data_IF_157685419158
#
_entry.id   IF_157685419158
#
_cell.length_a   1.000
_cell.length_b   1.000
_cell.length_c   1.000
_cell.angle_alpha   90.00
_cell.angle_beta   90.00
_cell.angle_gamma   90.00
#
_symmetry.space_group_name_H-M   'P 1'
#
loop_
_entity.id
_entity.type
_entity.pdbx_description
1 polymer ?
#
# COMPACT_ATOMS: atom_id res chain seq x y z
N UNK A 1 -3.32 18.78 -25.34
CA UNK A 1 -4.57 17.21 -24.17
C UNK A 1 -3.10 16.46 -24.05
N UNK A 2 -2.48 16.09 -24.59
CA UNK A 2 -1.05 15.13 -24.13
C UNK A 2 -0.35 15.83 -22.96
N UNK A 3 -0.08 16.68 -22.56
CA UNK A 3 0.62 17.64 -21.25
C UNK A 3 -0.59 17.03 -20.23
N UNK A 4 -1.81 17.17 -19.94
CA UNK A 4 -2.82 17.06 -19.02
C UNK A 4 -2.35 15.80 -18.69
N UNK A 5 -2.75 14.79 -19.34
CA UNK A 5 -2.65 13.45 -19.34
C UNK A 5 -1.14 13.37 -18.00
N UNK A 6 -0.53 13.48 -19.00
CA UNK A 6 1.05 13.29 -18.81
C UNK A 6 1.13 13.70 -17.03
N UNK A 7 0.97 15.06 -16.99
CA UNK A 7 0.89 15.38 -15.24
C UNK A 7 0.26 14.58 -14.73
N UNK A 8 -1.24 13.90 -14.43
CA UNK A 8 -1.97 13.09 -13.58
C UNK A 8 -1.17 11.81 -13.99
N UNK A 9 -0.43 10.67 -15.12
CA UNK A 9 0.31 9.84 -15.20
C UNK A 9 1.66 9.44 -14.08
N UNK A 10 1.98 10.79 -13.38
CA UNK A 10 3.26 11.04 -12.42
C UNK A 10 3.14 11.73 -11.07
N UNK A 11 1.59 11.47 -10.89
CA UNK A 11 1.29 12.62 -9.51
C UNK A 11 1.87 11.30 -8.31
N UNK A 12 2.38 10.26 -8.28
CA UNK A 12 2.97 9.69 -7.50
C UNK A 12 4.50 9.77 -7.44
N UNK A 13 5.92 10.90 -8.57
CA UNK A 13 6.44 10.88 -8.58
C UNK A 13 7.06 11.38 -7.04
N UNK A 14 6.52 12.29 -6.33
CA UNK A 14 7.01 12.75 -5.48
C UNK A 14 7.03 12.03 -4.01
N UNK A 15 6.19 10.60 -4.45
CA UNK A 15 6.14 9.89 -3.43
C UNK A 15 7.46 8.88 -3.27
N UNK A 16 7.83 8.64 -4.74
CA UNK A 16 8.77 7.38 -5.03
C UNK A 16 9.95 8.28 -4.79
N UNK A 17 9.76 9.37 -4.96
CA UNK A 17 11.45 10.26 -5.00
C UNK A 17 11.77 10.34 -3.19
N UNK A 18 10.67 10.32 -2.54
CA UNK A 18 10.52 10.68 -1.06
C UNK A 18 11.00 8.95 -0.43
N UNK A 19 10.51 8.11 -1.73
CA UNK A 19 11.02 6.66 -0.62
C UNK A 19 12.29 6.31 -0.84
N UNK A 20 12.71 6.61 -2.31
CA UNK A 20 14.45 6.32 -2.49
C UNK A 20 15.26 7.25 -1.89
N UNK A 21 15.14 8.50 -1.77
CA UNK A 21 15.99 9.42 -0.77
C UNK A 21 15.84 9.17 0.92
N UNK A 22 15.26 8.43 1.01
CA UNK A 22 14.42 8.23 2.92
C UNK A 22 14.95 6.30 2.88
N UNK A 23 15.58 5.81 1.92
CA UNK A 23 15.27 4.07 2.43
C UNK A 23 16.96 3.74 0.90
N UNK A 24 17.70 2.38 1.67
CA UNK A 24 18.48 1.98 1.41
C UNK A 24 18.22 1.58 -0.08
N UNK A 25 18.77 1.18 -1.44
CA UNK A 25 18.73 -0.16 -2.12
C UNK A 25 18.12 -1.36 -1.90
N UNK A 26 18.01 -1.90 -0.65
CA UNK A 26 17.94 -3.35 -0.34
C UNK A 26 16.45 -2.63 0.46
N UNK A 27 16.40 -1.70 0.60
CA UNK A 27 15.00 -1.83 1.66
C UNK A 27 13.92 -2.44 1.42
N UNK A 28 13.22 -3.06 1.96
CA UNK A 28 11.59 -3.64 1.91
C UNK A 28 10.73 -2.58 2.21
N UNK A 29 9.39 -2.68 1.41
CA UNK A 29 8.50 -1.57 1.49
C UNK A 29 7.60 -2.34 1.80
N UNK A 30 6.43 -2.00 2.24
CA UNK A 30 4.99 -2.34 2.28
C UNK A 30 3.99 -0.99 1.55
N UNK A 31 3.13 -1.57 0.52
CA UNK A 31 1.97 -0.66 -0.18
C UNK A 31 0.55 -1.10 0.05
N UNK A 32 0.01 -0.38 1.13
CA UNK A 32 -1.27 -0.77 1.33
C UNK A 32 -2.15 0.42 -0.01
N UNK A 33 -2.77 -0.39 -0.49
CA UNK A 33 -3.99 0.03 -1.89
C UNK A 33 -3.56 -1.05 -3.11
N UNK A 34 -3.92 -0.36 -4.09
CA UNK A 34 -3.80 -1.11 -4.94
C UNK A 34 -2.70 -0.20 -6.12
N UNK A 35 -1.37 -0.23 -5.94
CA UNK A 35 -0.34 0.77 -6.47
C UNK A 35 0.76 -0.18 -6.21
N UNK A 36 0.82 -0.83 -7.39
CA UNK A 36 1.97 -1.61 -7.29
C UNK A 36 3.13 -0.82 -8.32
N UNK A 37 2.77 -0.09 -9.05
CA UNK A 37 3.84 0.76 -9.69
C UNK A 37 4.90 1.83 -8.46
N UNK A 38 4.40 1.98 -7.21
CA UNK A 38 5.03 2.46 -6.72
C UNK A 38 6.27 1.51 -6.34
N UNK A 39 6.21 0.55 -6.02
CA UNK A 39 7.41 -0.59 -5.95
C UNK A 39 8.37 -0.55 -7.53
N UNK A 40 7.87 -0.11 -8.78
CA UNK A 40 8.71 -0.22 -9.97
C UNK A 40 9.59 0.85 -9.77
N UNK A 41 9.03 1.75 -9.08
CA UNK A 41 9.21 3.82 -9.39
C UNK A 41 10.17 3.80 -8.32
N UNK A 42 9.96 3.48 -7.26
CA UNK A 42 11.02 3.34 -6.17
C UNK A 42 12.48 2.22 -5.94
N UNK A 43 11.91 1.77 -7.09
CA UNK A 43 13.31 0.31 -7.09
C UNK A 43 13.33 -0.39 -5.75
N UNK A 44 12.35 -0.49 -4.79
CA UNK A 44 12.09 -0.80 -3.77
C UNK A 44 11.63 -2.03 -3.98
N UNK A 45 12.50 -3.45 -3.32
CA UNK A 45 11.81 -4.49 -2.52
C UNK A 45 10.50 -4.83 -2.08
N UNK A 46 9.93 -5.31 -2.62
CA UNK A 46 8.22 -5.67 -1.63
C UNK A 46 8.65 -6.40 -0.07
N UNK A 47 7.93 -6.13 0.64
CA UNK A 47 7.65 -6.84 2.20
C UNK A 47 6.91 -8.21 1.75
N UNK A 48 6.34 -8.13 0.89
CA UNK A 48 5.36 -9.25 0.66
C UNK A 48 5.37 -9.87 -0.46
N UNK A 49 4.58 -10.79 -0.70
CA UNK A 49 4.38 -11.48 -1.80
C UNK A 49 3.35 -10.69 -2.86
N UNK A 50 2.35 -9.70 -2.01
CA UNK A 50 1.29 -9.45 -2.36
C UNK A 50 1.84 -8.04 -3.47
N UNK A 51 1.79 -8.05 -4.89
CA UNK A 51 2.08 -6.37 -5.47
C UNK A 51 1.23 -5.41 -5.88
N UNK A 52 -0.53 -6.36 -5.14
CA UNK A 52 -1.75 -5.25 -4.71
C UNK A 52 -2.60 -5.89 -3.79
N UNK A 53 -2.96 -4.81 -3.10
CA UNK A 53 -3.67 -5.40 -2.15
C UNK A 53 -5.39 -5.92 -2.00
N UNK A 54 -5.49 -5.81 -3.50
CA UNK A 54 -7.04 -5.81 -3.41
C UNK A 54 -7.36 -7.60 -3.23
N UNK A 55 -6.36 -8.61 -3.09
CA UNK A 55 -6.71 -9.76 -3.06
C UNK A 55 -7.05 -10.16 -1.51
N UNK A 56 -6.93 -9.14 -0.69
CA UNK A 56 -6.87 -9.47 0.84
C UNK A 56 -8.57 -8.91 1.01
N UNK A 57 -8.87 -7.44 0.30
CA UNK A 57 -10.19 -6.96 0.62
C UNK A 57 -11.67 -7.43 -0.27
N UNK A 58 -11.24 -8.53 -1.40
CA UNK A 58 -12.18 -9.04 -2.42
C UNK A 58 -12.42 -7.90 -3.24
N UNK A 59 -11.56 -6.87 -3.87
CA UNK A 59 -11.78 -6.26 -4.34
C UNK A 59 -10.90 -6.06 -5.97
N UNK A 60 -11.80 -6.73 -6.88
CA UNK A 60 -11.35 -6.57 -8.40
C UNK A 60 -12.42 -6.12 -8.88
N UNK A 61 -11.52 -5.83 -10.50
CA UNK A 61 -12.05 -4.80 -11.51
C UNK A 61 -13.93 -4.76 -11.52
N UNK A 62 -13.57 -3.56 -11.51
CA UNK A 62 -15.00 -2.98 -12.28
C UNK A 62 -16.52 -2.90 -11.59
N UNK A 63 -16.78 -3.90 -10.89
CA UNK A 63 -18.26 -4.12 -10.27
C UNK A 63 -18.96 -2.81 -9.59
N UNK A 64 -20.05 -2.37 -9.72
CA UNK A 64 -20.64 -0.97 -9.07
C UNK A 64 -20.73 -1.67 -7.73
N UNK A 65 -19.62 -0.78 -7.00
CA UNK A 65 -20.00 -1.44 -5.33
C UNK A 65 -20.69 -0.34 -4.35
N UNK A 66 -21.99 -0.10 -4.95
CA UNK A 66 -22.78 -0.34 -4.03
C UNK A 66 -23.91 -1.51 -3.28
N UNK A 67 -22.97 -2.24 -2.37
CA UNK A 67 -23.48 -2.85 -1.71
C UNK A 67 -23.28 -4.51 -1.61
N UNK A 68 -22.24 -4.17 -2.05
CA UNK A 68 -21.38 -6.11 -1.91
C UNK A 68 -20.71 -6.05 -0.89
N UNK A 69 -21.20 -7.01 -0.13
CA UNK A 69 -20.26 -7.48 0.78
C UNK A 69 -18.84 -8.43 0.26
N UNK A 70 -17.64 -8.11 0.08
CA UNK A 70 -16.83 -7.97 -0.66
C UNK A 70 -15.92 -9.71 0.09
N UNK A 71 -16.18 -9.31 1.59
CA UNK A 71 -15.73 -10.63 2.24
C UNK A 71 -15.89 -12.00 1.37
N UNK A 72 -16.89 -12.12 0.82
CA UNK A 72 -16.90 -13.86 -0.67
C UNK A 72 -15.69 -13.77 -1.38
N UNK A 73 -15.24 -12.50 -1.73
CA UNK A 73 -14.17 -12.66 -2.59
C UNK A 73 -12.71 -12.69 -1.87
N UNK A 74 -12.84 -12.54 -0.67
CA UNK A 74 -11.36 -12.21 -0.11
C UNK A 74 -10.62 -13.79 -0.11
N UNK A 75 -9.05 -13.64 -0.87
CA UNK A 75 -8.82 -15.07 -1.26
C UNK A 75 -8.66 -15.82 0.05
N UNK A 76 -8.63 -16.86 0.27
CA UNK A 76 -8.45 -17.77 1.56
C UNK A 76 -7.21 -17.87 1.94
N UNK A 77 -6.74 -17.65 3.27
CA UNK A 77 -5.58 -17.93 4.01
C UNK A 77 -4.64 -16.02 2.83
N UNK A 78 -5.13 -15.72 2.50
CA UNK A 78 -4.25 -14.30 2.18
C UNK A 78 -3.93 -13.48 3.47
N UNK A 79 -4.58 -13.09 4.33
CA UNK A 79 -4.43 -12.58 5.25
C UNK A 79 -3.25 -13.12 6.29
N UNK A 80 -3.22 -14.53 6.03
CA UNK A 80 -2.79 -15.09 7.13
C UNK A 80 -0.99 -15.48 6.44
N UNK A 81 -1.15 -15.22 5.00
CA UNK A 81 0.20 -15.09 4.49
C UNK A 81 0.97 -13.59 4.41
N UNK A 82 -0.38 -12.65 4.63
CA UNK A 82 0.10 -11.32 4.39
C UNK A 82 0.45 -11.08 5.75
N UNK A 83 0.07 -11.56 6.96
CA UNK A 83 0.71 -11.46 8.34
C UNK A 83 2.53 -12.18 8.62
N UNK A 84 2.49 -13.59 7.12
CA UNK A 84 3.28 -14.10 7.74
C UNK A 84 5.08 -13.35 6.88
N UNK A 85 4.27 -12.63 5.59
CA UNK A 85 5.69 -12.20 4.91
C UNK A 85 6.15 -10.92 6.00
N UNK A 86 4.79 -10.23 6.44
CA UNK A 86 5.48 -8.77 7.08
C UNK A 86 6.03 -9.25 8.78
N UNK A 87 6.01 -10.39 9.02
CA UNK A 87 6.63 -10.58 10.15
C UNK A 87 8.12 -11.27 9.93
N UNK A 88 8.54 -12.05 8.30
CA UNK A 88 9.42 -12.42 8.02
C UNK A 88 10.24 -11.25 7.50
N UNK A 89 9.87 -10.22 7.00
CA UNK A 89 10.64 -9.19 6.46
C UNK A 89 9.81 -7.95 6.64
N UNK A 90 9.81 -7.33 7.79
CA UNK A 90 9.30 -6.10 8.44
C UNK A 90 9.56 -5.26 7.24
N UNK A 91 8.76 -4.27 6.87
CA UNK A 91 9.28 -3.10 5.94
C UNK A 91 9.74 -1.58 6.71
N UNK A 92 10.83 -1.10 6.44
CA UNK A 92 11.35 0.08 6.49
C UNK A 92 10.36 0.63 6.64
N UNK A 93 9.51 1.14 5.44
CA UNK A 93 8.72 1.84 5.28
C UNK A 93 7.29 1.19 4.96
N UNK A 94 5.68 1.91 5.24
CA UNK A 94 4.77 1.30 5.13
C UNK A 94 3.94 2.88 4.23
N UNK A 95 3.36 2.20 3.19
CA UNK A 95 3.09 3.86 2.12
C UNK A 95 1.60 3.59 2.25
N UNK A 96 0.41 4.25 2.50
CA UNK A 96 -0.60 4.38 2.56
C UNK A 96 -1.58 4.57 1.63
N UNK A 97 -1.40 3.91 0.81
CA UNK A 97 -2.15 4.57 -1.09
C UNK A 97 -3.93 4.27 -0.69
N UNK A 98 -4.57 4.03 0.41
CA UNK A 98 -5.93 4.13 0.20
C UNK A 98 -6.87 5.32 0.71
N UNK A 99 -5.84 6.34 0.85
CA UNK A 99 -6.82 8.26 0.95
C UNK A 99 -6.83 8.36 -0.46
N UNK A 100 -5.96 7.40 -1.29
CA UNK A 100 -5.81 8.75 -3.11
C UNK A 100 -6.13 7.19 -3.76
N UNK A 101 -6.32 6.09 -3.39
CA UNK A 101 -6.46 5.10 -4.52
C UNK A 101 -8.01 4.98 -4.77
N UNK A 102 -8.65 5.02 -5.99
CA UNK A 102 -10.07 5.01 -6.31
C UNK A 102 -10.35 3.95 -5.88
N UNK A 103 -11.28 3.60 -5.06
CA UNK A 103 -12.25 2.86 -4.54
C UNK A 103 -11.89 2.29 -3.01
N UNK A 104 -10.81 2.38 -2.59
CA UNK A 104 -9.69 1.98 -1.66
C UNK A 104 -10.30 2.94 -0.64
N UNK A 105 -11.33 4.08 -0.34
CA UNK A 105 -11.73 4.77 0.85
C UNK A 105 -12.70 4.05 2.09
N UNK A 106 -13.14 2.73 1.50
CA UNK A 106 -13.71 1.85 2.39
C UNK A 106 -12.88 0.88 3.20
N UNK A 107 -11.49 1.37 2.96
CA UNK A 107 -10.33 0.33 3.05
C UNK A 107 -8.81 0.75 3.90
N UNK A 108 -9.11 2.09 4.82
CA UNK A 108 -8.16 2.31 5.83
C UNK A 108 -7.30 1.38 6.50
N UNK A 109 -5.63 1.45 6.45
CA UNK A 109 -5.46 0.85 6.99
C UNK A 109 -5.02 -0.05 8.26
N UNK A 110 -5.94 1.11 9.09
CA UNK A 110 -6.29 0.40 10.75
C UNK A 110 -7.15 -0.12 10.52
N UNK A 111 -8.16 -0.06 10.06
CA UNK A 111 -9.28 -1.51 9.80
C UNK A 111 -8.94 -2.89 9.74
N UNK A 112 -7.88 -3.31 9.11
CA UNK A 112 -7.64 -4.86 9.33
C UNK A 112 -6.62 -4.83 10.65
N UNK A 113 -7.19 -5.85 11.51
CA UNK A 113 -6.87 -6.35 12.98
C UNK A 113 -4.87 -6.73 12.41
N UNK A 114 -4.29 -7.14 11.55
CA UNK A 114 -3.26 -7.13 10.89
C UNK A 114 -2.48 -6.29 10.90
N UNK A 115 -3.08 -5.27 10.37
CA UNK A 115 -2.27 -3.81 9.76
C UNK A 115 -2.15 -2.95 11.09
N UNK A 116 -3.19 -3.01 11.56
CA UNK A 116 -3.39 -2.10 12.94
C UNK A 116 -2.35 -2.69 14.06
N UNK A 117 -1.98 -3.83 13.97
CA UNK A 117 -0.99 -4.17 14.90
C UNK A 117 0.65 -4.39 14.47
N UNK A 118 0.45 -3.87 12.83
CA UNK A 118 1.85 -4.13 12.31
C UNK A 118 2.11 -2.23 12.91
N UNK A 119 1.02 -1.31 12.51
CA UNK A 119 1.61 0.16 13.23
C UNK A 119 1.78 0.19 14.33
N UNK A 120 1.54 -0.55 15.41
CA UNK A 120 2.18 -0.22 16.49
C UNK A 120 3.23 -0.14 16.70
N UNK A 121 4.49 -0.56 16.04
CA UNK A 121 5.63 -0.80 16.08
C UNK A 121 6.20 0.30 14.75
N UNK A 122 5.62 1.02 14.08
CA UNK A 122 5.52 2.26 13.31
C UNK A 122 4.97 3.06 13.85
N UNK A 123 5.81 4.16 13.63
CA UNK A 123 5.59 6.22 13.54
C UNK A 123 4.95 6.10 12.56
N UNK A 124 4.06 7.42 12.40
CA UNK A 124 3.76 8.12 11.31
C UNK A 124 4.81 9.18 10.77
N UNK A 125 5.81 9.26 9.65
CA UNK A 125 6.94 10.01 9.32
C UNK A 125 6.65 10.77 8.65
N UNK A 126 5.74 11.06 7.51
CA UNK A 126 4.95 12.08 7.01
C UNK A 126 4.27 11.70 6.08
N UNK A 127 3.19 12.69 5.27
CA UNK A 127 2.45 12.51 4.62
C UNK A 127 2.93 13.34 3.38
N UNK A 128 2.95 12.68 2.32
CA UNK A 128 3.18 13.27 0.34
C UNK A 128 1.93 13.11 -0.47
N UNK A 129 1.86 13.78 -0.70
CA UNK A 129 0.24 14.14 -1.47
C UNK A 129 -0.94 13.54 -1.54
N UNK A 130 -1.06 13.64 -0.07
CA UNK A 130 -2.58 12.47 0.65
C UNK A 130 -1.88 11.42 1.01
N UNK A 131 -0.85 10.99 0.74
CA UNK A 131 -0.14 9.65 1.50
C UNK A 131 0.28 9.44 2.83
N UNK A 132 -0.38 8.73 3.52
CA UNK A 132 0.46 8.94 4.83
C UNK A 132 2.06 7.67 4.77
N UNK A 133 2.98 7.74 5.12
CA UNK A 133 3.74 7.06 5.13
C UNK A 133 4.28 6.88 6.66
N UNK A 134 4.35 5.61 6.62
CA UNK A 134 5.21 5.13 8.33
C UNK A 134 6.42 4.76 8.34
N UNK A 135 7.29 4.82 8.84
CA UNK A 135 8.59 4.69 9.59
C UNK A 135 8.58 3.44 10.75
N UNK A 136 8.98 2.57 10.44
CA UNK A 136 9.51 1.08 11.45
C UNK A 136 10.12 1.84 12.70
N UNK A 137 9.69 1.88 14.12
CA UNK A 137 10.14 1.89 15.69
C UNK A 137 11.69 1.15 15.24
N UNK A 138 12.65 1.81 15.55
CA UNK A 138 13.77 1.59 15.76
C UNK A 138 14.21 1.01 16.94
#
# INVERSE_FOLDING_TARGET
MAYIVRERTLAFTPITDYITAKTGPKARIFVWGSAPYIYSFSQRRMATRFTSCSHLVGMYASRPHKDIDESKWIVPGSWDMLASDLKAHPPELIIDMSPVSNNWGPHPIRRYTVLDRLLKNYSHETTVNGVPIYRRNT
#
